data_IF_598870498052
#
_entry.id   IF_598870498052
#
_cell.length_a   1.000
_cell.length_b   1.000
_cell.length_c   1.000
_cell.angle_alpha   90.00
_cell.angle_beta   90.00
_cell.angle_gamma   90.00
#
_symmetry.space_group_name_H-M   'P 1'
#
loop_
_entity.id
_entity.type
_entity.pdbx_description
1 polymer ?
#
# COMPACT_ATOMS: atom_id res chain seq x y z
N UNK A 1 11.63 -2.13 -24.83
CA UNK A 1 11.08 -3.14 -23.96
C UNK A 1 9.73 -3.14 -24.21
N UNK A 2 9.18 -4.65 -24.94
CA UNK A 2 7.98 -5.10 -25.02
C UNK A 2 7.03 -4.90 -23.60
N UNK A 3 5.84 -3.91 -23.14
CA UNK A 3 5.70 -4.14 -22.02
C UNK A 3 4.25 -5.12 -21.96
N UNK A 4 4.01 -5.53 -20.57
CA UNK A 4 2.79 -6.73 -20.44
C UNK A 4 1.93 -6.24 -21.07
N UNK A 5 0.75 -7.17 -21.82
CA UNK A 5 -0.41 -6.20 -22.26
C UNK A 5 -1.50 -6.50 -21.14
N UNK A 6 -1.46 -6.89 -20.54
CA UNK A 6 -2.29 -7.30 -18.92
C UNK A 6 -3.75 -7.55 -19.53
N UNK A 7 -3.97 -8.49 -20.71
CA UNK A 7 -4.71 -8.86 -21.41
C UNK A 7 -5.73 -9.95 -21.30
N UNK A 8 -5.19 -10.63 -19.66
CA UNK A 8 -6.16 -11.57 -19.41
C UNK A 8 -6.97 -11.47 -17.76
N UNK A 9 -7.58 -12.13 -17.31
CA UNK A 9 -8.15 -12.38 -16.45
C UNK A 9 -7.49 -11.39 -14.92
N UNK A 10 -8.19 -10.28 -14.84
CA UNK A 10 -7.63 -9.44 -13.46
C UNK A 10 -6.70 -10.47 -12.43
N UNK A 11 -5.90 -9.69 -11.84
CA UNK A 11 -5.30 -10.39 -10.49
C UNK A 11 -3.90 -9.43 -10.01
N UNK A 12 -4.31 -9.62 -8.63
CA UNK A 12 -3.93 -8.95 -7.47
C UNK A 12 -3.19 -9.79 -6.54
N UNK A 13 -1.93 -9.30 -6.04
CA UNK A 13 -0.91 -10.29 -4.74
C UNK A 13 -0.81 -9.18 -4.31
N UNK A 14 -0.54 -9.78 -2.88
CA UNK A 14 0.15 -8.82 -1.76
C UNK A 14 1.32 -9.95 -1.12
N UNK A 15 2.32 -9.84 -1.14
CA UNK A 15 3.18 -10.86 -0.37
C UNK A 15 3.95 -9.75 1.01
N UNK A 16 4.44 -10.36 1.98
CA UNK A 16 5.05 -9.88 3.52
C UNK A 16 6.65 -10.86 3.10
N UNK A 17 7.46 -9.61 3.42
CA UNK A 17 8.50 -10.71 4.11
C UNK A 17 8.57 -11.80 5.55
N UNK A 18 9.10 -12.24 5.52
CA UNK A 18 8.97 -13.39 6.71
C UNK A 18 10.35 -13.69 7.62
N UNK A 19 11.61 -12.80 7.00
CA UNK A 19 12.64 -13.29 8.20
C UNK A 19 13.18 -11.87 7.45
N UNK A 20 14.40 -11.39 8.03
CA UNK A 20 15.19 -10.05 8.08
C UNK A 20 16.28 -10.13 6.81
N UNK A 21 16.20 -11.40 6.44
CA UNK A 21 17.11 -11.33 5.18
C UNK A 21 16.21 -10.98 3.77
N UNK A 22 15.20 -11.12 3.90
CA UNK A 22 14.12 -10.68 2.54
C UNK A 22 13.69 -9.44 2.91
N UNK A 23 13.12 -8.92 4.03
CA UNK A 23 13.54 -8.01 4.72
C UNK A 23 14.78 -6.75 3.81
N UNK A 24 15.65 -7.51 4.74
CA UNK A 24 17.30 -6.35 4.16
C UNK A 24 17.36 -6.56 2.78
N UNK A 25 17.37 -7.22 1.66
CA UNK A 25 17.42 -7.31 0.42
C UNK A 25 16.47 -6.62 -0.40
N UNK A 26 14.79 -6.47 0.19
CA UNK A 26 14.21 -5.59 -0.04
C UNK A 26 14.40 -3.81 0.19
N UNK A 27 14.38 -3.67 1.17
CA UNK A 27 14.98 -2.35 1.49
C UNK A 27 16.60 -2.26 0.60
N UNK A 28 17.09 -2.88 0.01
CA UNK A 28 18.11 -2.24 -1.06
C UNK A 28 17.35 -1.70 -2.31
N UNK A 29 16.17 -1.83 -2.38
CA UNK A 29 15.29 -0.82 -3.43
C UNK A 29 15.17 0.23 -3.09
N UNK A 30 14.45 0.80 -2.06
CA UNK A 30 14.02 1.96 -1.74
C UNK A 30 14.69 2.46 -0.10
N UNK A 31 14.17 3.97 0.33
CA UNK A 31 14.63 4.43 1.28
C UNK A 31 13.70 4.39 2.19
N UNK A 32 13.81 4.98 3.49
CA UNK A 32 12.73 4.99 4.19
C UNK A 32 11.76 5.88 4.10
N UNK A 33 10.94 6.40 4.02
CA UNK A 33 9.82 7.50 3.62
C UNK A 33 10.76 9.16 3.75
N UNK A 34 11.31 10.07 3.02
CA UNK A 34 11.73 11.09 3.34
C UNK A 34 11.41 11.93 4.67
N UNK A 35 10.37 12.20 4.98
CA UNK A 35 8.75 12.81 5.99
C UNK A 35 8.85 12.37 7.18
N UNK A 36 9.33 10.74 7.21
CA UNK A 36 9.30 10.15 8.81
C UNK A 36 10.42 10.85 9.62
N UNK A 37 10.48 10.63 10.41
CA UNK A 37 11.54 11.17 11.77
C UNK A 37 12.99 10.34 11.24
N UNK A 38 14.34 10.58 11.92
CA UNK A 38 15.22 9.73 11.34
C UNK A 38 15.22 8.72 12.23
N UNK A 39 14.58 8.97 13.69
CA UNK A 39 14.49 8.47 14.82
C UNK A 39 13.40 7.34 14.67
N UNK A 40 12.65 7.11 13.40
CA UNK A 40 12.06 6.17 13.67
C UNK A 40 12.03 4.72 13.07
N UNK A 41 11.88 3.94 13.61
CA UNK A 41 12.01 2.17 13.55
C UNK A 41 11.24 2.05 11.97
N UNK A 42 11.62 0.96 11.18
CA UNK A 42 10.75 0.22 10.64
C UNK A 42 10.53 -1.05 11.05
N UNK A 43 9.37 -1.96 11.30
CA UNK A 43 9.27 -2.83 11.65
C UNK A 43 9.73 -4.11 10.67
N UNK A 44 9.91 -5.10 11.37
CA UNK A 44 10.79 -6.23 10.22
C UNK A 44 10.19 -6.43 9.26
N UNK A 45 8.67 -6.62 9.36
CA UNK A 45 8.19 -7.21 7.89
C UNK A 45 7.75 -5.47 6.42
N UNK A 46 8.42 -6.18 5.13
CA UNK A 46 7.94 -5.17 4.15
C UNK A 46 6.55 -6.00 3.28
N UNK A 47 5.61 -4.94 3.07
CA UNK A 47 4.92 -5.35 1.91
C UNK A 47 5.11 -5.00 0.49
N UNK A 48 5.07 -5.93 -0.52
CA UNK A 48 5.23 -5.85 -2.07
C UNK A 48 3.75 -6.18 -2.12
N UNK A 49 2.62 -5.15 -2.90
CA UNK A 49 1.69 -5.80 -3.40
C UNK A 49 1.34 -4.81 -5.64
N UNK A 50 1.42 -5.92 -5.97
CA UNK A 50 0.98 -6.13 -7.35
C UNK A 50 -0.03 -6.59 -8.35
N UNK A 51 -0.74 -5.84 -9.26
CA UNK A 51 -1.95 -5.95 -9.78
C UNK A 51 -1.90 -5.56 -11.25
N UNK A 52 -2.80 -6.35 -12.25
CA UNK A 52 -3.28 -5.03 -13.30
C UNK A 52 -4.45 -4.86 -13.35
N UNK A 53 -4.95 -3.56 -13.79
CA UNK A 53 -6.02 -3.30 -13.90
C UNK A 53 -7.17 -4.07 -12.83
N UNK A 54 -8.57 -3.25 -12.62
CA UNK A 54 -9.02 -4.30 -11.60
C UNK A 54 -9.30 -4.42 -10.20
N UNK A 55 -9.72 -5.31 -9.52
CA UNK A 55 -10.00 -5.16 -7.92
C UNK A 55 -9.08 -5.09 -7.25
N UNK A 56 -8.25 -4.50 -6.54
CA UNK A 56 -7.28 -5.01 -5.45
C UNK A 56 -7.68 -5.67 -4.10
N UNK A 57 -7.63 -4.68 -3.16
CA UNK A 57 -7.77 -5.43 -1.85
C UNK A 57 -8.99 -4.88 -1.35
N UNK A 58 -9.75 -5.90 -1.12
CA UNK A 58 -11.08 -5.63 -0.59
C UNK A 58 -11.49 -4.67 0.71
N UNK A 59 -12.65 -4.29 1.19
CA UNK A 59 -12.65 -3.35 1.98
C UNK A 59 -12.63 -4.55 3.37
N UNK A 60 -11.47 -3.90 4.41
CA UNK A 60 -10.84 -4.03 5.29
C UNK A 60 -10.11 -3.19 6.39
N UNK A 61 -9.85 -3.33 8.03
CA UNK A 61 -8.79 -3.34 8.79
C UNK A 61 -7.90 -4.29 8.51
N UNK A 62 -6.62 -3.82 9.06
CA UNK A 62 -5.44 -5.11 9.14
C UNK A 62 -5.11 -4.90 10.45
N UNK A 63 -4.51 -6.27 10.62
CA UNK A 63 -4.50 -6.51 12.29
C UNK A 63 -3.05 -6.19 12.35
N UNK A 64 -2.33 -5.11 11.76
CA UNK A 64 -0.27 -4.83 12.63
C UNK A 64 -0.73 -4.10 13.60
N UNK A 65 0.70 -3.34 13.75
CA UNK A 65 1.20 -3.08 15.28
C UNK A 65 1.10 -1.93 15.10
N UNK A 66 1.44 -1.08 13.99
CA UNK A 66 1.86 0.09 13.77
C UNK A 66 1.21 1.15 12.57
N UNK A 67 1.44 2.11 12.30
CA UNK A 67 0.71 2.61 11.10
C UNK A 67 2.04 2.52 9.80
N UNK A 68 1.26 2.50 8.94
CA UNK A 68 1.41 1.78 7.60
C UNK A 68 1.86 3.10 6.58
N UNK A 69 2.42 2.93 6.15
CA UNK A 69 2.97 3.44 4.59
C UNK A 69 3.02 2.63 3.60
N UNK A 70 2.32 3.11 2.35
CA UNK A 70 2.75 2.73 0.85
C UNK A 70 2.89 3.29 0.25
N UNK A 71 3.84 3.58 -0.56
CA UNK A 71 4.69 4.11 -1.66
C UNK A 71 4.28 3.11 -2.68
N UNK A 72 3.71 3.85 -4.07
CA UNK A 72 3.25 3.88 -5.19
C UNK A 72 4.56 3.94 -6.42
N UNK A 73 4.90 2.49 -6.80
CA UNK A 73 6.39 2.85 -7.41
C UNK A 73 5.87 2.59 -9.08
N UNK A 74 4.71 1.70 -9.41
CA UNK A 74 4.06 1.98 -10.59
C UNK A 74 2.96 1.89 -10.97
N UNK A 75 2.31 2.54 -12.02
CA UNK A 75 0.68 2.33 -12.26
C UNK A 75 0.40 3.23 -11.13
N UNK A 76 -1.39 3.25 -10.94
CA UNK A 76 -2.25 4.23 -10.21
C UNK A 76 -2.56 3.14 -9.68
N UNK A 77 -3.33 3.45 -7.84
CA UNK A 77 -3.84 2.75 -7.35
C UNK A 77 -5.27 3.87 -6.72
N UNK A 78 -6.51 3.50 -6.69
CA UNK A 78 -7.15 4.22 -6.27
C UNK A 78 -7.64 3.87 -4.74
N UNK A 79 -7.55 4.64 -3.49
CA UNK A 79 -8.01 4.15 -2.47
C UNK A 79 -8.93 5.05 -1.97
N UNK A 80 -10.15 3.82 -1.54
CA UNK A 80 -11.39 4.45 -0.76
C UNK A 80 -11.15 3.76 0.88
N UNK A 81 -10.99 5.20 1.67
CA UNK A 81 -11.03 5.09 3.28
C UNK A 81 -12.26 5.21 3.50
N UNK A 82 -12.84 4.48 4.76
CA UNK A 82 -13.99 4.26 5.14
C UNK A 82 -14.03 4.65 6.67
N UNK A 83 -14.67 5.48 7.79
CA UNK A 83 -14.40 6.20 8.48
C UNK A 83 -14.18 5.07 10.13
N UNK A 84 -13.72 4.83 10.80
CA UNK A 84 -13.68 3.95 12.14
C UNK A 84 -14.91 3.99 12.51
N UNK A 85 -15.66 3.14 13.61
CA UNK A 85 -16.84 2.99 14.26
C UNK A 85 -17.32 4.69 15.54
N UNK A 86 -15.97 4.82 15.64
CA UNK A 86 -15.47 5.65 17.15
C UNK A 86 -15.86 7.14 16.62
N UNK A 87 -15.86 7.21 15.18
CA UNK A 87 -16.18 8.42 14.15
C UNK A 87 -17.17 8.48 13.53
N UNK A 88 -17.93 7.82 13.44
CA UNK A 88 -18.74 7.40 11.98
C UNK A 88 -19.52 8.03 11.80
N UNK A 89 -20.06 9.01 12.42
CA UNK A 89 -21.13 10.22 12.93
C UNK A 89 -20.53 11.22 12.48
N UNK A 90 -19.32 11.79 12.37
CA UNK A 90 -18.66 12.93 12.44
C UNK A 90 -17.49 12.54 11.15
N UNK A 91 -16.53 11.84 10.99
CA UNK A 91 -15.60 11.60 10.10
C UNK A 91 -16.29 11.26 8.86
N UNK A 92 -15.89 11.91 7.77
CA UNK A 92 -16.07 11.60 6.06
C UNK A 92 -15.46 10.37 5.33
N UNK A 93 -16.03 9.75 4.80
CA UNK A 93 -15.21 8.89 3.98
C UNK A 93 -14.45 9.74 3.00
N UNK A 94 -13.32 9.14 2.46
CA UNK A 94 -12.42 9.80 1.78
C UNK A 94 -11.75 8.56 0.82
N UNK A 95 -11.54 9.40 -0.88
CA UNK A 95 -11.12 8.67 -1.72
C UNK A 95 -9.82 9.38 -2.21
N UNK A 96 -8.90 8.89 -2.73
CA UNK A 96 -7.81 9.26 -3.00
C UNK A 96 -6.96 8.34 -4.94
N UNK A 97 -6.65 9.09 -5.51
CA UNK A 97 -5.42 8.08 -6.00
C UNK A 97 -4.11 8.12 -5.98
N UNK A 98 -3.54 7.76 -6.06
CA UNK A 98 -1.74 7.50 -5.49
C UNK A 98 -1.13 7.44 -7.03
N UNK A 99 -0.47 8.02 -6.91
CA UNK A 99 0.55 8.06 -8.25
C UNK A 99 1.67 7.64 -8.12
N UNK A 100 2.83 7.11 -9.39
CA UNK A 100 3.78 7.10 -9.17
C UNK A 100 4.56 7.91 -8.40
N UNK A 101 5.81 7.58 -7.43
CA UNK A 101 6.29 9.01 -6.71
C UNK A 101 6.14 9.03 -5.40
N UNK A 102 4.22 8.77 -5.26
CA UNK A 102 3.53 9.24 -3.92
C UNK A 102 3.68 7.89 -2.55
N UNK A 103 3.69 8.45 -1.94
CA UNK A 103 3.30 8.07 -0.51
C UNK A 103 1.91 7.67 0.25
N UNK A 104 1.20 6.78 0.62
CA UNK A 104 -0.14 6.85 1.61
C UNK A 104 0.64 6.71 2.73
N UNK A 105 0.25 7.58 4.23
CA UNK A 105 0.74 6.87 5.31
C UNK A 105 -1.10 7.18 5.70
N UNK A 106 -1.38 5.98 6.36
CA UNK A 106 -2.90 5.73 7.02
C UNK A 106 -2.64 4.62 8.15
N UNK A 107 -3.48 4.58 9.27
CA UNK A 107 -3.27 3.72 10.27
C UNK A 107 -4.58 3.02 9.80
N UNK A 108 -4.03 1.87 8.94
CA UNK A 108 -4.42 0.54 8.65
C UNK A 108 -5.83 -0.17 9.37
N UNK A 109 -4.97 0.03 10.88
CA UNK A 109 -6.03 -0.86 11.51
C UNK A 109 -7.30 0.25 12.03
N UNK A 110 -6.85 1.16 11.61
CA UNK A 110 -8.35 1.91 12.08
C UNK A 110 -9.18 2.38 10.96
N UNK A 111 -8.76 2.73 9.89
CA UNK A 111 -9.66 3.22 8.77
C UNK A 111 -9.68 2.08 7.86
N UNK A 112 -10.74 1.44 7.90
CA UNK A 112 -11.82 0.33 6.82
C UNK A 112 -10.98 1.28 5.41
N UNK A 113 -10.12 0.30 4.61
CA UNK A 113 -9.46 0.71 3.54
C UNK A 113 -10.13 -0.54 2.58
N UNK A 114 -9.98 0.16 1.06
CA UNK A 114 -10.00 -0.71 -0.01
C UNK A 114 -9.30 -0.51 -1.47
N UNK A 115 -8.70 -0.79 -2.10
CA UNK A 115 -8.11 -0.78 -3.55
C UNK A 115 -8.24 -1.18 -4.76
N UNK A 116 -8.15 -0.34 -5.68
CA UNK A 116 -8.61 -0.45 -6.69
C UNK A 116 -7.17 -0.22 -7.53
N UNK A 117 -7.02 -1.20 -8.21
CA UNK A 117 -5.78 -0.46 -9.58
C UNK A 117 -6.68 -0.13 -11.14
N UNK A 118 -5.82 0.87 -11.04
CA UNK A 118 -6.41 2.15 -12.82
C UNK A 118 -6.20 1.26 -13.36
N UNK A 119 -6.80 1.30 -14.55
CA UNK A 119 -6.58 1.27 -16.38
C UNK A 119 -4.91 1.70 -16.81
N UNK A 120 -4.39 1.16 -17.64
CA UNK A 120 -3.07 1.64 -18.03
C UNK A 120 -2.24 0.77 -17.80
N UNK A 121 -1.09 0.49 -16.36
CA UNK A 121 0.26 0.11 -16.41
C UNK A 121 -0.12 -1.13 -15.24
N UNK A 122 0.65 -1.77 -14.99
CA UNK A 122 0.91 -2.87 -13.69
C UNK A 122 0.77 -1.70 -12.70
N UNK A 123 -0.10 -2.04 -11.30
CA UNK A 123 0.47 -1.56 -10.54
C UNK A 123 1.44 -2.27 -9.36
N UNK A 124 2.58 -1.48 -8.96
CA UNK A 124 3.71 -2.17 -7.90
C UNK A 124 3.41 -0.59 -7.01
N UNK A 125 2.99 -1.70 -5.29
CA UNK A 125 3.66 -0.49 -4.72
C UNK A 125 4.46 -1.26 -3.15
N UNK A 126 5.04 -0.40 -2.48
CA UNK A 126 5.86 -1.49 -1.62
C UNK A 126 5.08 -0.45 -0.03
N UNK A 127 5.56 -1.28 1.13
CA UNK A 127 5.29 -0.36 2.33
C UNK A 127 5.69 -1.28 3.65
N UNK A 128 5.78 -0.39 4.19
CA UNK A 128 6.08 -1.16 6.09
C UNK A 128 4.98 -0.38 7.11
N UNK A 129 5.43 -1.14 7.96
CA UNK A 129 4.77 -0.29 9.15
C UNK A 129 6.01 0.81 9.71
N UNK A 130 5.56 1.84 10.67
CA UNK A 130 6.87 2.30 11.01
C UNK A 130 6.41 2.76 12.71
N UNK A 131 7.28 2.83 13.42
CA UNK A 131 7.85 3.89 14.54
C UNK A 131 8.96 4.01 15.22
#
# INVERSE_FOLDING_TARGET
AARANLSGEPWYVGWSTCYDEESRRLRQYYDRPYFLPRTSESDTIDWIFMGGPGQGAHMHVDSVRRVSWQAQVRGHKRWQLAPPPECLYTCRALALTVHPGEILVVDTNRWYHMTRVLPGDLSITIGAEYD
#
